data_IF_243984582195
#
_entry.id   IF_243984582195
#
_cell.length_a   1.000
_cell.length_b   1.000
_cell.length_c   1.000
_cell.angle_alpha   90.00
_cell.angle_beta   90.00
_cell.angle_gamma   90.00
#
_symmetry.space_group_name_H-M   'P 1'
#
loop_
_entity.id
_entity.type
_entity.pdbx_description
1 polymer ?
#
# COMPACT_ATOMS: atom_id res chain seq x y z
N UNK A 1 1.69 -2.41 -27.20
CA UNK A 1 1.55 -2.38 -25.85
C UNK A 1 2.19 -1.71 -25.07
N UNK A 2 1.43 -1.20 -23.47
CA UNK A 2 2.52 -0.42 -22.72
C UNK A 2 4.03 -0.71 -22.05
N UNK A 3 4.47 0.19 -22.24
CA UNK A 3 6.29 0.05 -22.01
C UNK A 3 6.12 -0.61 -20.12
N UNK A 4 7.18 -1.08 -19.98
CA UNK A 4 7.42 -1.30 -18.58
C UNK A 4 7.31 0.41 -17.66
N UNK A 5 6.14 -0.19 -16.27
CA UNK A 5 6.84 1.14 -15.75
C UNK A 5 7.55 1.93 -15.31
N UNK A 6 8.26 2.96 -15.51
CA UNK A 6 9.24 3.61 -15.35
C UNK A 6 9.47 3.26 -13.66
N UNK A 7 11.51 2.78 -13.42
CA UNK A 7 11.55 2.69 -12.29
C UNK A 7 12.32 3.78 -11.51
N UNK A 8 11.91 4.46 -10.15
CA UNK A 8 12.18 5.76 -9.53
C UNK A 8 13.88 5.73 -9.36
N UNK A 9 14.21 6.99 -9.68
CA UNK A 9 15.34 7.38 -10.03
C UNK A 9 16.48 6.99 -8.74
N UNK A 10 15.91 7.13 -7.59
CA UNK A 10 16.83 5.87 -6.73
C UNK A 10 17.35 4.74 -6.56
N UNK A 11 16.22 4.17 -7.00
CA UNK A 11 15.97 2.45 -7.33
C UNK A 11 17.65 2.52 -8.96
N UNK A 12 17.54 3.58 -9.36
CA UNK A 12 18.12 3.52 -10.70
C UNK A 12 19.81 3.74 -9.90
N UNK A 13 20.07 4.76 -9.08
CA UNK A 13 20.98 4.81 -8.46
C UNK A 13 21.56 3.68 -7.85
N UNK A 14 20.84 2.99 -7.12
CA UNK A 14 21.67 1.71 -6.32
C UNK A 14 21.78 0.53 -7.12
N UNK A 15 21.14 0.76 -8.28
CA UNK A 15 21.52 -0.41 -9.18
C UNK A 15 22.56 -0.07 -10.16
N UNK A 16 23.37 1.14 -10.45
CA UNK A 16 24.89 1.65 -11.23
C UNK A 16 23.78 1.75 -12.18
N UNK A 17 22.60 1.83 -12.66
CA UNK A 17 22.06 2.29 -13.90
C UNK A 17 21.75 3.34 -14.51
N UNK A 18 21.96 4.25 -13.16
CA UNK A 18 21.34 5.81 -13.42
C UNK A 18 22.65 6.80 -14.35
N UNK A 19 21.71 7.27 -15.49
CA UNK A 19 22.49 7.97 -16.12
C UNK A 19 22.27 9.31 -15.79
N UNK A 20 23.33 10.30 -15.86
CA UNK A 20 22.62 11.77 -15.69
C UNK A 20 21.55 12.29 -16.15
N UNK A 21 21.51 12.23 -17.81
CA UNK A 21 20.55 12.51 -18.51
C UNK A 21 19.21 11.84 -18.49
N UNK A 22 18.87 11.33 -17.46
CA UNK A 22 17.65 9.94 -17.79
C UNK A 22 17.64 10.26 -15.69
N UNK A 23 17.89 11.02 -14.99
CA UNK A 23 17.51 11.24 -13.58
C UNK A 23 16.23 12.37 -13.68
N UNK A 24 15.19 12.27 -13.19
CA UNK A 24 14.10 13.34 -12.84
C UNK A 24 14.71 14.38 -12.27
N UNK A 25 15.30 15.37 -11.52
CA UNK A 25 15.79 15.90 -10.97
C UNK A 25 14.60 16.46 -10.04
N UNK A 26 13.25 16.93 -10.42
CA UNK A 26 12.29 16.96 -9.62
C UNK A 26 11.19 16.35 -9.26
N UNK A 27 11.89 14.81 -9.44
CA UNK A 27 10.96 13.95 -9.08
C UNK A 27 10.79 13.88 -7.68
N UNK A 28 9.51 13.95 -7.29
CA UNK A 28 8.90 14.06 -5.71
C UNK A 28 9.40 13.46 -4.84
N UNK A 29 9.56 14.34 -3.61
CA UNK A 29 9.97 13.28 -2.52
C UNK A 29 9.02 13.66 -1.48
N UNK A 30 7.93 12.70 -1.24
CA UNK A 30 6.84 13.07 -0.06
C UNK A 30 6.88 12.89 0.89
N UNK A 31 6.33 13.79 1.85
CA UNK A 31 7.13 13.28 3.50
C UNK A 31 6.31 12.22 3.87
N UNK A 32 6.82 11.53 4.73
CA UNK A 32 6.09 10.31 5.62
C UNK A 32 4.76 11.24 6.45
N UNK A 33 3.63 10.84 6.21
CA UNK A 33 2.78 11.52 7.10
C UNK A 33 1.63 10.39 7.28
N UNK A 34 0.87 10.54 8.63
CA UNK A 34 -0.04 9.17 9.06
C UNK A 34 -1.92 10.77 8.79
N UNK A 35 -2.19 10.49 7.68
CA UNK A 35 -3.27 11.39 7.78
C UNK A 35 -4.24 10.64 8.06
N UNK A 36 -6.01 11.53 8.39
CA UNK A 36 -7.09 11.28 8.81
C UNK A 36 -7.78 10.14 7.64
N UNK A 37 -8.20 9.17 8.40
CA UNK A 37 -9.24 8.88 7.36
C UNK A 37 -10.23 9.63 6.65
N UNK A 38 -10.64 9.55 5.31
CA UNK A 38 -11.16 10.12 4.86
C UNK A 38 -13.22 10.93 5.55
N UNK A 39 -13.79 11.30 5.35
CA UNK A 39 -15.39 11.56 6.08
C UNK A 39 -16.27 10.80 5.53
N UNK A 40 -16.29 10.48 3.98
CA UNK A 40 -16.95 9.42 3.51
C UNK A 40 -16.84 7.79 3.63
N UNK A 41 -15.95 7.60 4.68
CA UNK A 41 -15.61 6.04 4.78
C UNK A 41 -16.48 6.03 5.80
N UNK A 42 -17.30 4.70 6.10
CA UNK A 42 -17.79 4.19 7.26
C UNK A 42 -16.92 3.77 8.49
N UNK A 43 -17.62 3.51 10.07
CA UNK A 43 -16.49 3.50 11.06
C UNK A 43 -16.02 2.54 11.08
N UNK A 44 -16.24 1.34 10.31
CA UNK A 44 -15.20 0.04 10.51
C UNK A 44 -14.47 0.23 9.53
N UNK A 45 -14.20 0.82 7.85
CA UNK A 45 -13.46 0.89 7.10
C UNK A 45 -12.23 2.69 7.62
N UNK A 46 -13.19 3.37 8.18
CA UNK A 46 -12.23 4.46 8.54
C UNK A 46 -11.44 4.10 10.00
N UNK A 47 -11.73 3.34 10.84
CA UNK A 47 -10.57 2.49 12.07
C UNK A 47 -9.30 1.39 11.01
N UNK A 48 -10.27 1.01 10.38
CA UNK A 48 -9.13 0.41 9.36
C UNK A 48 -8.45 0.70 8.51
N UNK A 49 -8.32 2.12 8.38
CA UNK A 49 -7.61 3.00 7.50
C UNK A 49 -6.71 3.68 8.45
N UNK A 50 -6.90 4.04 9.22
CA UNK A 50 -6.39 4.61 10.78
C UNK A 50 -5.04 3.50 10.92
N UNK A 51 -5.44 2.12 11.38
CA UNK A 51 -4.49 1.29 11.19
C UNK A 51 -3.48 1.16 10.44
N UNK A 52 -4.09 0.61 9.20
CA UNK A 52 -3.54 0.79 8.00
C UNK A 52 -1.90 1.86 7.57
N UNK A 53 -2.46 2.92 7.95
CA UNK A 53 -1.97 4.72 7.78
C UNK A 53 -0.87 4.68 8.75
N UNK A 54 -0.61 4.05 9.71
CA UNK A 54 0.28 3.81 10.94
C UNK A 54 1.26 2.92 10.79
N UNK A 55 0.73 1.98 10.39
CA UNK A 55 1.72 0.56 10.05
C UNK A 55 2.38 1.01 8.90
N UNK A 56 1.91 1.60 7.62
CA UNK A 56 2.77 2.14 6.55
C UNK A 56 3.89 3.58 6.64
N UNK A 57 2.89 4.26 7.87
CA UNK A 57 3.97 5.67 7.93
C UNK A 57 5.63 4.98 9.05
N UNK A 58 4.81 4.06 10.02
CA UNK A 58 6.33 3.38 10.56
C UNK A 58 7.24 2.99 9.40
N UNK A 59 6.61 2.38 8.31
CA UNK A 59 7.71 1.55 7.40
C UNK A 59 7.69 2.87 6.55
N UNK A 60 7.67 4.20 6.33
CA UNK A 60 8.25 5.28 5.80
C UNK A 60 7.39 4.89 4.35
N UNK A 61 6.15 4.53 4.16
CA UNK A 61 5.68 4.69 2.75
C UNK A 61 4.60 5.25 2.81
N UNK A 62 3.77 5.46 4.32
CA UNK A 62 2.48 6.71 4.06
C UNK A 62 2.87 7.85 3.86
N UNK A 63 2.35 8.96 2.79
CA UNK A 63 2.49 10.10 2.36
C UNK A 63 0.62 10.70 2.25
N UNK A 64 0.70 12.04 2.25
CA UNK A 64 -0.63 12.27 1.86
C UNK A 64 -1.02 11.97 -0.03
N UNK A 65 -0.23 11.82 -0.30
CA UNK A 65 -0.57 11.34 -1.84
C UNK A 65 -0.95 10.22 -1.69
N UNK A 66 -1.31 9.08 -0.74
CA UNK A 66 -1.67 8.01 -0.75
C UNK A 66 -2.71 7.87 -0.19
N UNK A 67 -3.65 8.70 0.36
CA UNK A 67 -4.63 8.75 0.95
C UNK A 67 -5.97 8.05 0.26
N UNK A 68 -5.89 8.24 -0.75
CA UNK A 68 -6.89 7.95 -1.86
C UNK A 68 -6.42 6.54 -2.39
N UNK A 69 -5.62 6.16 -2.44
CA UNK A 69 -5.11 4.43 -2.34
C UNK A 69 -5.84 3.68 -1.08
N UNK A 70 -5.20 3.99 0.03
CA UNK A 70 -5.28 3.44 0.56
C UNK A 70 -7.27 3.56 1.08
N UNK A 71 -7.67 4.74 0.99
CA UNK A 71 -9.36 4.80 0.96
C UNK A 71 -9.87 3.76 0.24
N UNK A 72 -8.96 3.31 -1.23
CA UNK A 72 -9.89 2.75 -1.94
C UNK A 72 -9.74 1.08 -1.17
N UNK A 73 -8.61 0.81 -0.93
CA UNK A 73 -8.11 0.01 -0.49
C UNK A 73 -9.00 -0.65 0.84
N UNK A 74 -9.30 0.10 2.23
CA UNK A 74 -10.43 -0.20 3.26
C UNK A 74 -11.80 -0.18 2.40
N UNK A 75 -11.97 0.04 1.74
CA UNK A 75 -13.69 0.61 1.42
C UNK A 75 -13.62 -1.51 0.25
N UNK A 76 -12.54 -1.41 -0.27
CA UNK A 76 -12.80 -3.12 -0.98
C UNK A 76 -11.85 -4.28 0.53
N UNK A 77 -11.67 -3.94 1.31
CA UNK A 77 -11.68 -4.94 2.63
C UNK A 77 -12.65 -4.90 3.42
N UNK A 78 -13.61 -3.64 3.54
CA UNK A 78 -14.86 -3.72 3.81
C UNK A 78 -16.45 -4.69 2.73
N UNK A 79 -16.33 -4.61 1.70
CA UNK A 79 -16.80 -5.14 0.66
C UNK A 79 -16.23 -6.82 0.97
N UNK A 80 -15.25 -7.22 1.09
CA UNK A 80 -14.52 -8.34 0.91
C UNK A 80 -15.23 -9.02 2.18
N UNK A 81 -15.20 -8.48 3.35
CA UNK A 81 -15.66 -9.03 4.21
C UNK A 81 -17.31 -9.66 4.92
N UNK A 82 -17.90 -8.27 4.18
CA UNK A 82 -19.46 -8.53 3.45
C UNK A 82 -20.03 -9.46 2.83
N UNK A 83 -18.87 -9.86 1.98
CA UNK A 83 -19.40 -11.07 0.70
C UNK A 83 -18.78 -12.29 1.33
N UNK A 84 -17.67 -12.33 1.90
CA UNK A 84 -17.22 -13.51 3.10
C UNK A 84 -18.54 -14.21 4.13
N UNK A 85 -19.28 -13.12 4.52
CA UNK A 85 -20.23 -13.86 5.74
C UNK A 85 -21.62 -14.20 5.12
N UNK A 86 -21.42 -13.85 3.48
CA UNK A 86 -22.55 -14.05 3.25
C UNK A 86 -22.11 -15.92 2.85
N UNK A 87 -21.23 -15.29 1.96
CA UNK A 87 -20.61 -17.08 1.50
C UNK A 87 -20.21 -18.03 2.52
N UNK A 88 -20.13 -17.85 4.06
CA UNK A 88 -19.64 -18.67 5.30
C UNK A 88 -21.64 -18.92 5.48
N UNK A 89 -21.80 -17.89 5.28
CA UNK A 89 -23.50 -18.21 5.37
C UNK A 89 -24.51 -18.80 4.57
N UNK A 90 -24.31 -19.04 3.18
CA UNK A 90 -25.42 -19.70 2.62
C UNK A 90 -24.21 -21.01 1.55
N UNK A 91 -22.95 -20.94 2.04
CA UNK A 91 -22.00 -22.15 1.40
C UNK A 91 -21.54 -21.08 -0.59
N UNK A 92 -20.44 -21.95 -1.05
CA UNK A 92 -20.10 -21.34 -2.31
C UNK A 92 -20.67 -22.32 -3.34
N UNK A 93 -21.84 -22.48 -3.01
CA UNK A 93 -22.81 -22.75 -4.05
C UNK A 93 -24.92 -22.84 -3.88
N UNK A 94 -25.42 -22.04 -4.63
CA UNK A 94 -26.85 -22.01 -4.10
C UNK A 94 -27.61 -22.10 -4.66
N UNK A 95 -28.71 -22.60 -4.39
CA UNK A 95 -29.77 -22.88 -5.72
C UNK A 95 -30.74 -21.47 -5.65
N UNK A 96 -31.08 -21.57 -7.01
CA UNK A 96 -32.27 -20.56 -7.45
C UNK A 96 -33.22 -21.06 -7.27
N UNK A 97 -34.35 -19.71 -7.34
CA UNK A 97 -35.77 -19.96 -7.30
C UNK A 97 -36.43 -21.14 -8.07
N UNK A 98 -35.51 -21.22 -9.66
CA UNK A 98 -36.28 -22.24 -10.17
C UNK A 98 -35.29 -23.63 -10.34
N UNK A 99 -34.59 -23.70 -9.04
CA UNK A 99 -34.24 -25.13 -8.86
C UNK A 99 -32.56 -25.66 -9.36
N UNK A 100 -32.05 -24.54 -10.01
CA UNK A 100 -31.14 -24.87 -10.56
C UNK A 100 -29.59 -24.28 -9.24
N UNK A 101 -28.90 -24.80 -9.73
CA UNK A 101 -27.80 -25.01 -8.80
C UNK A 101 -26.24 -24.05 -9.33
N UNK A 102 -26.16 -22.95 -8.81
CA UNK A 102 -25.27 -21.70 -9.09
C UNK A 102 -24.25 -21.62 -8.49
N UNK A 103 -23.14 -21.31 -8.60
CA UNK A 103 -22.52 -20.41 -7.65
C UNK A 103 -22.76 -19.58 -7.05
N UNK A 104 -22.25 -19.08 -6.13
CA UNK A 104 -22.75 -18.16 -4.91
C UNK A 104 -22.28 -16.84 -5.57
N UNK A 105 -23.14 -16.25 -5.92
CA UNK A 105 -22.85 -14.64 -5.98
C UNK A 105 -21.82 -13.92 -5.64
N UNK A 106 -21.87 -14.20 -4.34
CA UNK A 106 -20.91 -13.59 -3.26
C UNK A 106 -19.79 -13.65 -3.34
N UNK A 107 -19.31 -15.12 -3.45
CA UNK A 107 -18.21 -15.80 -3.75
C UNK A 107 -17.12 -15.14 -5.01
N UNK A 108 -18.03 -14.45 -6.46
CA UNK A 108 -16.97 -13.65 -6.78
C UNK A 108 -16.47 -12.23 -6.80
N UNK A 109 -17.53 -11.83 -6.25
CA UNK A 109 -17.11 -10.72 -5.48
C UNK A 109 -16.62 -10.75 -4.11
N UNK A 110 -15.94 -11.54 -3.54
CA UNK A 110 -15.18 -11.42 -2.70
C UNK A 110 -13.88 -12.19 -3.41
N UNK A 111 -13.74 -13.39 -4.15
CA UNK A 111 -12.35 -13.66 -5.55
C UNK A 111 -11.91 -12.05 -5.84
N UNK A 112 -12.49 -11.44 -6.52
CA UNK A 112 -12.71 -9.87 -7.17
C UNK A 112 -11.94 -8.94 -5.98
N UNK A 113 -12.65 -8.67 -5.03
CA UNK A 113 -11.96 -7.88 -4.13
C UNK A 113 -10.98 -8.21 -3.71
N UNK A 114 -11.00 -9.72 -3.51
CA UNK A 114 -9.17 -9.98 -3.15
C UNK A 114 -8.11 -9.77 -3.83
N UNK A 115 -8.06 -10.18 -5.36
CA UNK A 115 -7.62 -9.75 -6.67
C UNK A 115 -7.17 -8.21 -6.50
N UNK A 116 -8.39 -7.29 -6.43
CA UNK A 116 -7.78 -5.77 -6.22
C UNK A 116 -7.04 -5.66 -4.89
N UNK A 117 -7.51 -6.14 -3.85
CA UNK A 117 -6.69 -5.70 -2.66
C UNK A 117 -5.15 -6.29 -2.80
N UNK A 118 -4.95 -7.30 -3.61
CA UNK A 118 -3.47 -7.68 -3.58
C UNK A 118 -2.99 -6.94 -4.46
N UNK A 119 -3.35 -6.38 -5.84
CA UNK A 119 -2.49 -4.94 -6.24
C UNK A 119 -2.24 -3.84 -5.80
N UNK A 120 -3.32 -3.52 -4.87
CA UNK A 120 -2.95 -2.27 -3.98
C UNK A 120 -1.80 -2.85 -2.70
N UNK A 121 -1.69 -3.94 -2.34
CA UNK A 121 -0.65 -4.73 -1.29
C UNK A 121 0.85 -4.60 -2.13
N UNK A 122 0.59 -4.86 -3.34
CA UNK A 122 1.67 -5.05 -4.28
C UNK A 122 2.71 -3.55 -3.94
N UNK A 123 1.36 -2.46 -4.59
CA UNK A 123 1.96 -1.57 -4.84
C UNK A 123 2.59 -0.27 -3.30
N UNK A 124 1.90 -0.51 -2.33
CA UNK A 124 1.94 -0.20 -0.61
C UNK A 124 3.49 -1.21 -0.14
N UNK A 125 3.93 -2.14 -1.04
CA UNK A 125 5.31 -3.14 -0.59
C UNK A 125 4.21 -3.71 0.63
N UNK A 126 2.98 -4.29 0.37
CA UNK A 126 2.93 -4.97 1.98
C UNK A 126 2.90 -6.29 1.52
N UNK A 127 3.55 -6.93 0.54
CA UNK A 127 3.94 -8.48 0.22
C UNK A 127 5.58 -8.58 0.30
N UNK A 128 6.29 -9.33 0.35
CA UNK A 128 7.72 -9.83 1.01
C UNK A 128 8.33 -9.61 -0.14
N UNK A 129 8.22 -9.72 -1.95
CA UNK A 129 8.68 -9.45 -2.97
C UNK A 129 8.13 -8.32 -3.31
N UNK A 130 7.35 -7.47 -2.74
CA UNK A 130 7.01 -5.91 -3.00
C UNK A 130 7.97 -5.39 -2.21
N UNK A 131 8.60 -5.51 -1.42
CA UNK A 131 9.06 -4.50 -0.06
C UNK A 131 10.43 -4.49 -0.56
N UNK A 132 10.78 -5.25 -1.61
CA UNK A 132 12.41 -5.49 -1.97
C UNK A 132 12.42 -4.40 -3.41
N UNK A 133 10.96 -3.54 -3.80
CA UNK A 133 10.65 -2.14 -4.89
C UNK A 133 10.26 -1.42 -4.23
N UNK A 134 9.32 -0.90 -3.08
CA UNK A 134 9.47 -0.42 -2.49
C UNK A 134 10.10 0.19 -1.53
N UNK A 135 10.91 1.42 -1.56
CA UNK A 135 12.28 1.91 -0.92
C UNK A 135 11.47 2.51 0.29
N UNK A 136 12.00 2.07 1.76
CA UNK A 136 11.10 2.74 3.04
C UNK A 136 12.09 4.55 2.52
N UNK A 137 11.11 5.43 3.17
CA UNK A 137 12.21 6.54 3.11
C UNK A 137 12.94 6.29 4.93
N UNK A 138 13.89 6.45 4.95
CA UNK A 138 14.75 6.38 6.14
C UNK A 138 13.84 7.05 7.17
N UNK A 139 13.85 6.83 8.65
CA UNK A 139 13.37 7.74 9.94
C UNK A 139 14.36 8.73 9.76
N UNK A 140 13.43 10.03 9.56
CA UNK A 140 14.20 11.55 9.98
C UNK A 140 14.98 11.71 11.28
N UNK A 141 15.01 10.82 11.81
CA UNK A 141 15.77 10.95 13.21
C UNK A 141 16.99 10.15 13.31
N UNK A 142 17.67 9.00 12.39
CA UNK A 142 18.55 8.62 12.22
C UNK A 142 19.83 9.78 12.36
N UNK A 143 20.49 10.43 13.22
CA UNK A 143 21.41 10.78 13.79
C UNK A 143 22.51 10.53 13.16
N UNK A 144 23.42 10.79 12.06
CA UNK A 144 24.26 9.60 11.09
C UNK A 144 25.83 9.46 11.95
N UNK A 145 25.70 8.54 12.42
CA UNK A 145 26.97 7.75 13.57
C UNK A 145 28.28 8.48 12.94
N UNK A 146 27.96 8.69 11.99
CA UNK A 146 29.72 9.99 11.01
C UNK A 146 29.35 11.37 11.59
N UNK A 147 28.21 12.15 11.45
CA UNK A 147 28.08 13.24 11.85
C UNK A 147 28.41 13.56 13.06
N UNK A 148 27.75 12.60 14.50
CA UNK A 148 28.27 12.17 15.77
C UNK A 148 29.85 12.33 16.00
N UNK A 149 30.55 11.08 15.50
CA UNK A 149 32.13 11.22 15.20
C UNK A 149 33.00 12.40 14.58
N UNK A 150 32.70 13.05 13.62
CA UNK A 150 33.11 14.05 13.27
C UNK A 150 32.88 15.11 14.15
N UNK A 151 31.59 15.50 14.78
CA UNK A 151 31.73 16.72 15.98
C UNK A 151 32.36 16.48 17.32
N UNK A 152 32.61 15.23 17.47
CA UNK A 152 33.19 14.83 18.74
C UNK A 152 35.24 14.84 18.54
N UNK A 153 35.16 14.93 17.47
CA UNK A 153 37.00 15.06 17.25
C UNK A 153 37.03 16.62 16.94
N UNK A 154 35.98 17.95 17.13
CA UNK A 154 36.48 19.21 16.62
C UNK A 154 35.92 19.98 18.56
N UNK A 155 36.10 18.87 19.42
CA UNK A 155 36.28 19.62 20.92
C UNK A 155 37.84 19.13 21.65
N UNK A 156 38.64 19.09 21.14
CA UNK A 156 39.83 18.79 21.33
C UNK A 156 40.87 20.17 21.34
#
# INVERSE_FOLDING_TARGET
>A
MPGRKPLPTQLKLVKGTARPHRINADEPKPVVATPPPPDHLEAAAAAKFTEMAGLLARHGVMTELDVGALARYVVIWRRWLEAEVEVKRRGPVVKTVGGNIIQNPFLAVANKCLAQMGQIESEFGMTPSSRSRVRMAEPTDSRDPFEDYLNRGSKA
#
